data_IF_996315870788
#
_entry.id   IF_996315870788
#
_cell.length_a   1.000
_cell.length_b   1.000
_cell.length_c   1.000
_cell.angle_alpha   90.00
_cell.angle_beta   90.00
_cell.angle_gamma   90.00
#
_symmetry.space_group_name_H-M   'P 1'
#
loop_
_entity.id
_entity.type
_entity.pdbx_description
1 polymer ?
#
# COMPACT_ATOMS: atom_id res chain seq x y z
N UNK A 1 50.93 -27.21 -77.16
CA UNK A 1 50.88 -25.08 -77.04
C UNK A 1 49.81 -24.90 -75.32
N UNK A 2 50.39 -25.59 -74.33
CA UNK A 2 49.04 -25.36 -72.76
C UNK A 2 49.36 -24.31 -72.14
N UNK A 3 48.37 -23.39 -72.34
CA UNK A 3 48.22 -22.22 -71.43
C UNK A 3 47.87 -22.87 -70.11
N UNK A 4 48.74 -22.67 -69.13
CA UNK A 4 48.13 -22.58 -67.56
C UNK A 4 47.68 -21.80 -67.25
N UNK A 5 46.59 -21.46 -66.42
CA UNK A 5 45.58 -20.64 -66.09
C UNK A 5 46.13 -20.60 -64.64
N UNK A 6 46.98 -19.61 -64.06
CA UNK A 6 46.83 -19.27 -62.37
C UNK A 6 45.91 -18.97 -61.98
N UNK A 7 45.26 -19.19 -61.14
CA UNK A 7 44.54 -18.84 -60.01
C UNK A 7 45.11 -18.35 -59.10
N UNK A 8 44.84 -17.13 -58.80
CA UNK A 8 45.46 -16.10 -57.52
C UNK A 8 44.68 -16.43 -56.56
N UNK A 9 45.77 -16.98 -55.78
CA UNK A 9 45.20 -17.01 -54.24
C UNK A 9 44.64 -16.38 -53.24
N UNK A 10 44.45 -14.94 -53.85
CA UNK A 10 43.89 -13.73 -53.45
C UNK A 10 42.81 -13.56 -53.19
N UNK A 11 41.93 -14.45 -53.77
CA UNK A 11 40.25 -13.75 -53.79
C UNK A 11 39.69 -14.89 -52.46
N UNK A 12 40.02 -15.56 -52.51
CA UNK A 12 39.82 -17.05 -51.31
C UNK A 12 40.03 -16.57 -49.74
N UNK A 13 41.13 -15.73 -49.72
CA UNK A 13 41.46 -15.21 -48.13
C UNK A 13 40.38 -14.16 -48.18
N UNK A 14 40.05 -13.10 -49.05
CA UNK A 14 39.11 -12.26 -48.60
C UNK A 14 37.69 -13.02 -48.56
N UNK A 15 37.38 -13.82 -49.22
CA UNK A 15 35.59 -14.32 -48.78
C UNK A 15 35.96 -14.98 -47.34
N UNK A 16 36.78 -15.30 -46.71
CA UNK A 16 36.68 -16.28 -45.67
C UNK A 16 36.76 -15.36 -44.78
N UNK A 17 37.46 -13.86 -44.60
CA UNK A 17 38.06 -12.87 -43.67
C UNK A 17 36.64 -12.27 -43.44
N UNK A 18 35.71 -11.84 -44.42
CA UNK A 18 34.64 -11.12 -44.31
C UNK A 18 33.75 -12.01 -43.82
N UNK A 19 33.51 -13.31 -44.20
CA UNK A 19 32.67 -14.31 -43.59
C UNK A 19 32.66 -14.29 -41.83
N UNK A 20 33.51 -14.07 -41.24
CA UNK A 20 34.10 -14.48 -40.23
C UNK A 20 33.89 -13.02 -39.06
N UNK A 21 34.13 -12.09 -40.03
CA UNK A 21 33.59 -10.52 -39.89
C UNK A 21 31.77 -10.41 -39.66
N UNK A 22 31.44 -10.92 -40.98
CA UNK A 22 30.06 -10.99 -40.34
C UNK A 22 29.28 -11.74 -39.18
N UNK A 23 29.87 -12.89 -39.10
CA UNK A 23 29.22 -13.80 -38.29
C UNK A 23 29.87 -13.07 -36.69
N UNK A 24 31.18 -12.69 -36.93
CA UNK A 24 31.51 -11.91 -35.44
C UNK A 24 30.21 -10.76 -35.23
N UNK A 25 29.74 -10.18 -36.16
CA UNK A 25 28.89 -9.04 -35.63
C UNK A 25 27.67 -9.70 -35.41
N UNK A 26 27.36 -10.95 -36.27
CA UNK A 26 25.92 -11.40 -36.32
C UNK A 26 26.04 -11.89 -34.63
N UNK A 27 26.95 -12.39 -33.84
CA UNK A 27 26.98 -12.92 -32.32
C UNK A 27 26.85 -11.56 -31.49
N UNK A 28 28.06 -10.26 -31.86
CA UNK A 28 27.31 -9.65 -31.22
C UNK A 28 26.35 -8.51 -30.99
N UNK A 29 25.52 -8.70 -32.19
CA UNK A 29 24.52 -7.93 -32.37
C UNK A 29 23.45 -9.18 -30.82
N UNK A 30 23.36 -10.62 -31.25
CA UNK A 30 22.55 -11.27 -30.74
C UNK A 30 22.67 -11.32 -28.71
N UNK A 31 24.53 -10.85 -28.39
CA UNK A 31 24.23 -10.90 -27.29
C UNK A 31 24.28 -9.58 -26.56
N UNK A 32 24.06 -8.52 -27.47
CA UNK A 32 23.40 -7.20 -26.88
C UNK A 32 21.90 -6.70 -26.80
N UNK A 33 21.58 -8.10 -26.20
CA UNK A 33 20.02 -7.62 -25.85
C UNK A 33 20.29 -6.61 -24.47
N UNK A 34 19.84 -5.23 -24.67
CA UNK A 34 19.72 -4.55 -23.50
C UNK A 34 19.44 -5.23 -22.14
N UNK A 35 20.21 -5.55 -21.06
CA UNK A 35 19.16 -6.09 -20.25
C UNK A 35 18.84 -4.55 -19.74
N UNK A 36 17.58 -4.37 -19.98
CA UNK A 36 16.38 -3.38 -19.18
C UNK A 36 16.45 -4.38 -17.48
N UNK A 37 17.34 -3.68 -17.18
CA UNK A 37 17.35 -3.85 -15.48
C UNK A 37 15.58 -3.03 -15.29
N UNK A 38 14.68 -3.88 -15.59
CA UNK A 38 13.84 -3.69 -15.21
C UNK A 38 13.42 -2.92 -13.54
N UNK A 39 13.71 -2.20 -13.42
CA UNK A 39 13.17 -1.17 -12.32
C UNK A 39 11.57 -1.56 -11.84
N UNK A 40 12.05 -2.79 -12.00
CA UNK A 40 10.28 -3.05 -10.99
C UNK A 40 10.43 -2.74 -9.84
N UNK A 41 9.65 -2.82 -8.88
CA UNK A 41 8.93 -2.42 -7.85
C UNK A 41 9.18 -4.12 -6.92
N UNK A 42 10.05 -4.15 -6.16
CA UNK A 42 10.65 -5.22 -5.68
C UNK A 42 9.08 -5.78 -4.56
N UNK A 43 8.46 -4.63 -4.35
CA UNK A 43 7.71 -5.63 -3.19
C UNK A 43 6.20 -5.59 -3.51
N UNK A 44 5.52 -4.77 -5.30
CA UNK A 44 4.65 -5.59 -5.30
C UNK A 44 4.51 -5.42 -7.33
N UNK A 45 3.50 -7.53 -6.91
CA UNK A 45 3.38 -7.48 -8.57
C UNK A 45 1.73 -7.67 -8.79
N UNK A 46 1.26 -7.14 -7.72
CA UNK A 46 -0.36 -7.04 -7.83
C UNK A 46 -0.93 -5.47 -7.69
N UNK A 47 -1.89 -5.66 -9.02
CA UNK A 47 -2.88 -4.38 -9.41
C UNK A 47 -3.94 -3.93 -8.42
N UNK A 48 -3.84 -3.17 -7.59
CA UNK A 48 -4.72 -2.11 -6.60
C UNK A 48 -6.68 -2.74 -6.94
N UNK A 49 -6.55 -3.38 -7.69
CA UNK A 49 -7.98 -3.65 -8.67
C UNK A 49 -8.33 -5.05 -8.21
N UNK A 50 -7.34 -5.58 -7.55
CA UNK A 50 -7.48 -6.78 -6.85
C UNK A 50 -8.40 -7.09 -5.97
N UNK A 51 -9.37 -8.10 -5.73
CA UNK A 51 -10.74 -8.24 -4.33
C UNK A 51 -10.13 -7.64 -3.12
N UNK A 52 -10.56 -6.80 -2.24
CA UNK A 52 -10.03 -7.31 -0.89
C UNK A 52 -9.37 -7.60 -0.15
N UNK A 53 -8.42 -8.03 0.64
CA UNK A 53 -8.12 -8.83 1.33
C UNK A 53 -6.99 -9.87 0.47
N UNK A 54 -7.09 -9.57 -0.85
CA UNK A 54 -6.31 -10.28 -1.52
C UNK A 54 -4.43 -10.47 -1.73
N UNK A 55 -4.32 -9.08 -1.58
CA UNK A 55 -2.99 -8.35 -1.31
C UNK A 55 -1.85 -9.04 -0.26
N UNK A 56 -2.74 -8.85 1.01
CA UNK A 56 -2.60 -9.62 2.12
C UNK A 56 -1.88 -10.83 2.23
N UNK A 57 -3.09 -11.71 1.79
CA UNK A 57 -3.14 -12.42 1.84
C UNK A 57 -1.94 -13.40 0.75
N UNK A 58 -1.81 -12.94 -0.12
CA UNK A 58 -0.75 -13.02 -1.00
C UNK A 58 0.46 -12.81 -0.40
N UNK A 59 0.88 -11.66 0.25
CA UNK A 59 2.49 -11.72 1.33
C UNK A 59 2.21 -12.37 2.18
N UNK A 60 1.23 -12.80 3.07
CA UNK A 60 1.23 -14.40 3.86
C UNK A 60 1.85 -15.78 3.13
N UNK A 61 1.56 -15.77 1.91
CA UNK A 61 1.57 -16.89 1.42
C UNK A 61 2.99 -16.99 0.50
N UNK A 62 4.14 -15.66 0.60
CA UNK A 62 5.32 -15.21 0.54
C UNK A 62 6.50 -15.86 1.22
N UNK A 63 5.73 -15.81 2.95
CA UNK A 63 6.39 -15.81 3.83
C UNK A 63 6.61 -14.59 4.39
N UNK A 64 5.63 -13.85 3.91
CA UNK A 64 5.50 -12.80 4.92
C UNK A 64 5.47 -12.57 6.31
N UNK A 65 4.83 -11.46 7.27
CA UNK A 65 4.89 -11.15 8.84
C UNK A 65 4.48 -12.56 9.52
N UNK A 66 4.83 -12.74 10.87
CA UNK A 66 4.84 -13.51 11.86
C UNK A 66 2.99 -14.20 11.73
N UNK A 67 2.52 -15.00 11.94
CA UNK A 67 0.99 -15.47 12.01
C UNK A 67 0.82 -14.79 13.42
N UNK A 68 -0.12 -14.17 13.49
CA UNK A 68 -0.81 -13.30 14.51
C UNK A 68 0.22 -12.27 15.17
N UNK A 69 0.74 -11.79 14.19
CA UNK A 69 1.20 -10.12 14.47
C UNK A 69 0.07 -9.17 13.59
N UNK A 70 -0.45 -8.47 14.77
CA UNK A 70 -1.12 -7.28 14.79
C UNK A 70 -0.15 -5.84 14.44
N UNK A 71 -0.46 -5.21 13.42
CA UNK A 71 0.54 -4.11 13.02
C UNK A 71 -0.98 -2.94 14.04
N UNK A 72 -0.38 -2.10 14.27
CA UNK A 72 -1.08 -0.63 15.24
C UNK A 72 -1.39 -0.05 13.91
N UNK A 73 -2.42 0.13 13.69
CA UNK A 73 -3.13 1.58 13.07
C UNK A 73 -3.94 2.28 13.64
N UNK A 74 -3.43 3.67 13.41
CA UNK A 74 -4.26 4.62 14.00
C UNK A 74 -5.34 5.66 12.85
N UNK A 75 -6.92 4.79 12.96
CA UNK A 75 -7.51 5.83 12.21
C UNK A 75 -8.27 6.97 12.91
N UNK A 76 -8.11 8.03 12.27
CA UNK A 76 -8.49 9.72 12.54
C UNK A 76 -9.53 10.04 11.89
N UNK A 77 -11.04 10.60 11.94
CA UNK A 77 -11.65 11.09 11.84
C UNK A 77 -11.77 12.62 11.88
N UNK A 78 -12.71 13.55 10.62
CA UNK A 78 -12.95 15.13 11.38
C UNK A 78 -13.70 14.92 13.01
N UNK A 79 -13.29 15.80 13.20
CA UNK A 79 -13.59 16.39 14.48
C UNK A 79 -15.35 16.39 15.14
N UNK A 80 -15.54 15.44 15.69
CA UNK A 80 -16.69 14.47 16.50
C UNK A 80 -17.21 14.17 15.91
N UNK A 81 -17.21 13.49 14.72
CA UNK A 81 -17.18 11.98 14.16
C UNK A 81 -16.47 10.76 14.98
N UNK A 82 -17.21 9.85 15.12
CA UNK A 82 -17.37 8.41 15.77
C UNK A 82 -16.62 7.30 14.57
N UNK A 83 -15.78 6.08 15.36
CA UNK A 83 -15.15 5.40 14.39
C UNK A 83 -15.68 4.28 15.53
N UNK A 84 -15.89 3.50 14.76
CA UNK A 84 -16.15 1.74 15.32
C UNK A 84 -15.92 0.52 14.40
N UNK A 85 -14.68 -0.33 14.97
CA UNK A 85 -14.70 -1.68 14.39
C UNK A 85 -15.97 -2.49 14.10
N UNK A 86 -16.13 -3.31 13.18
CA UNK A 86 -16.76 -4.28 13.02
C UNK A 86 -16.26 -5.61 14.17
N UNK A 87 -16.70 -6.11 14.80
CA UNK A 87 -16.68 -7.36 15.54
C UNK A 87 -17.97 -8.04 15.61
N UNK A 88 -17.89 -9.36 15.47
CA UNK A 88 -18.84 -10.55 15.44
C UNK A 88 -19.87 -10.51 14.18
N UNK A 89 -21.25 -10.05 14.76
CA UNK A 89 -22.50 -9.76 13.14
C UNK A 89 -22.42 -8.10 13.55
N UNK A 90 -21.80 -7.22 14.07
CA UNK A 90 -22.01 -5.64 14.06
C UNK A 90 -21.07 -4.90 14.20
N UNK A 91 -21.20 -3.67 14.49
CA UNK A 91 -19.88 -2.96 15.28
C UNK A 91 -19.97 -2.54 16.53
N UNK A 92 -18.85 -2.25 17.04
CA UNK A 92 -18.33 -1.79 18.78
C UNK A 92 -18.74 -0.80 18.84
N UNK A 93 -18.53 0.12 20.00
CA UNK A 93 -19.18 0.90 20.30
C UNK A 93 -18.15 1.83 19.87
N UNK A 94 -18.28 3.35 19.08
CA UNK A 94 -18.09 4.36 18.48
C UNK A 94 -16.46 4.82 18.96
N UNK A 95 -15.61 5.06 19.08
CA UNK A 95 -14.67 5.83 19.61
C UNK A 95 -14.74 7.59 19.16
N UNK A 96 -14.49 8.69 19.51
CA UNK A 96 -14.43 9.82 18.75
C UNK A 96 -13.35 9.66 18.27
N UNK A 97 -13.15 10.86 17.43
CA UNK A 97 -12.28 11.03 16.25
C UNK A 97 -10.56 10.17 15.85
N UNK A 98 -10.59 9.68 17.23
CA UNK A 98 -9.41 9.03 16.88
C UNK A 98 -9.47 7.48 17.19
N UNK A 99 -9.21 5.82 16.97
CA UNK A 99 -8.99 4.44 17.05
C UNK A 99 -8.03 4.04 16.77
N UNK A 100 -7.15 3.85 17.55
CA UNK A 100 -5.94 2.85 17.78
C UNK A 100 -6.24 1.21 17.74
N UNK A 101 -6.26 0.75 16.90
CA UNK A 101 -6.26 -0.74 16.65
C UNK A 101 -4.61 -1.24 16.66
N UNK A 102 -5.36 -2.78 16.81
CA UNK A 102 -4.13 -3.86 16.04
C UNK A 102 -4.71 -4.73 14.48
N UNK A 103 -4.65 -4.31 13.54
CA UNK A 103 -4.63 -5.16 12.58
C UNK A 103 -4.24 -5.96 12.58
N UNK A 104 -4.36 -7.54 12.02
CA UNK A 104 -3.59 -8.88 11.41
C UNK A 104 -3.36 -8.34 9.88
N UNK A 105 -2.35 -8.71 9.44
CA UNK A 105 -2.14 -8.66 7.60
C UNK A 105 -2.68 -9.75 7.01
N UNK A 106 -3.53 -9.41 5.67
CA UNK A 106 -4.18 -10.30 5.47
C UNK A 106 -5.36 -10.12 5.27
N UNK A 107 -6.09 -10.31 6.21
CA UNK A 107 -7.82 -9.86 6.48
C UNK A 107 -8.07 -8.46 6.18
N UNK A 108 -9.52 -8.07 5.81
CA UNK A 108 -9.64 -7.04 5.64
C UNK A 108 -10.43 -6.33 6.89
N UNK A 109 -11.04 -5.03 7.28
CA UNK A 109 -11.38 -4.76 8.22
C UNK A 109 -12.12 -3.80 7.92
N UNK A 110 -13.53 -4.17 8.07
CA UNK A 110 -14.86 -2.92 8.25
C UNK A 110 -15.13 -2.06 9.19
N UNK A 111 -14.90 -0.98 9.09
CA UNK A 111 -15.08 -0.14 10.09
C UNK A 111 -16.51 1.14 9.78
N UNK A 112 -17.37 1.44 10.82
CA UNK A 112 -18.19 2.44 10.57
C UNK A 112 -18.01 3.72 10.76
N UNK A 113 -18.22 4.63 10.13
CA UNK A 113 -17.58 6.25 10.63
C UNK A 113 -19.21 7.09 10.60
N UNK A 114 -19.85 7.58 12.02
CA UNK A 114 -20.95 8.50 12.53
C UNK A 114 -20.81 9.55 12.87
N UNK A 115 -21.81 10.38 13.16
CA UNK A 115 -21.63 11.85 13.58
C UNK A 115 -20.63 12.53 12.97
N UNK A 116 -20.56 12.47 11.22
CA UNK A 116 -20.21 13.30 10.57
C UNK A 116 -20.05 14.73 10.57
N UNK A 117 -19.47 15.89 10.82
CA UNK A 117 -20.19 16.95 11.04
C UNK A 117 -20.44 17.38 9.93
N UNK A 118 -21.90 18.21 10.36
CA UNK A 118 -22.50 18.80 9.35
C UNK A 118 -23.38 17.98 8.36
N UNK A 119 -23.57 16.69 8.59
CA UNK A 119 -24.02 15.10 8.39
C UNK A 119 -24.79 14.41 9.34
N UNK A 120 -25.63 14.96 9.64
CA UNK A 120 -26.57 14.47 10.57
C UNK A 120 -27.29 12.81 9.81
N UNK A 121 -27.14 11.57 10.49
CA UNK A 121 -27.18 10.56 10.47
C UNK A 121 -26.74 9.94 9.25
N UNK A 122 -25.87 10.77 8.74
CA UNK A 122 -24.81 9.61 7.57
C UNK A 122 -23.63 8.42 8.15
N UNK A 123 -24.01 7.58 7.67
CA UNK A 123 -22.95 6.71 8.21
C UNK A 123 -22.49 5.84 7.14
N UNK A 124 -20.81 5.76 7.07
CA UNK A 124 -20.38 5.79 5.99
C UNK A 124 -19.58 4.11 6.90
N UNK A 125 -18.92 3.20 5.70
CA UNK A 125 -18.60 1.88 6.24
C UNK A 125 -17.08 1.60 5.34
N UNK A 126 -16.12 2.77 5.56
CA UNK A 126 -14.74 2.47 5.20
C UNK A 126 -14.02 0.83 5.59
N UNK A 127 -13.25 0.34 4.76
CA UNK A 127 -12.29 -0.61 4.63
C UNK A 127 -11.03 -0.64 4.82
N UNK A 128 -9.94 -1.09 5.47
CA UNK A 128 -8.56 -1.34 5.81
C UNK A 128 -8.81 -3.01 5.58
N UNK A 129 -7.49 -2.45 4.70
CA UNK A 129 -6.47 -3.59 4.59
C UNK A 129 -5.25 -3.34 5.04
N UNK A 130 -4.30 -4.20 5.86
CA UNK A 130 -2.88 -4.09 6.04
C UNK A 130 -2.27 -4.90 5.44
N UNK A 131 -1.28 -4.77 4.73
CA UNK A 131 -0.24 -5.28 3.62
C UNK A 131 1.33 -5.95 3.71
N UNK A 132 1.74 -5.03 4.73
CA UNK A 132 2.90 -4.48 5.19
C UNK A 132 2.91 -3.98 7.13
N UNK A 133 3.90 -4.49 7.83
CA UNK A 133 4.45 -4.20 8.90
C UNK A 133 5.41 -3.31 9.14
N UNK A 134 5.41 -1.95 10.38
CA UNK A 134 6.62 -1.38 10.44
C UNK A 134 7.39 -2.17 11.66
N UNK A 135 8.85 -1.49 11.84
CA UNK A 135 9.66 -2.38 12.36
C UNK A 135 10.37 -1.38 13.34
N UNK A 136 9.48 -0.99 14.49
CA UNK A 136 9.76 0.11 15.51
C UNK A 136 10.95 -0.23 16.18
N UNK A 137 11.36 0.62 17.03
CA UNK A 137 12.29 -0.38 18.08
C UNK A 137 11.52 -0.98 19.13
N UNK A 138 12.39 -2.44 19.74
CA UNK A 138 11.52 -3.06 20.38
C UNK A 138 10.80 -2.09 21.94
N UNK A 139 9.58 -2.19 22.13
CA UNK A 139 8.34 -1.85 23.28
C UNK A 139 7.77 -0.62 22.66
N UNK A 140 8.22 -0.56 21.59
CA UNK A 140 7.99 1.48 21.18
C UNK A 140 6.85 1.15 19.83
N UNK A 141 6.16 -0.44 19.56
CA UNK A 141 5.19 -0.49 18.57
C UNK A 141 4.05 0.60 18.46
N UNK A 142 3.27 1.08 19.57
CA UNK A 142 2.52 1.76 19.69
C UNK A 142 2.39 3.22 19.55
N UNK A 143 3.83 3.65 19.83
CA UNK A 143 4.52 4.82 19.17
C UNK A 143 4.32 5.50 17.74
N UNK A 144 3.96 4.11 17.40
CA UNK A 144 4.45 4.15 15.39
C UNK A 144 3.19 3.84 14.91
N UNK A 145 2.15 3.76 15.13
CA UNK A 145 0.97 3.06 14.53
C UNK A 145 1.24 3.74 12.91
N UNK A 146 0.73 3.09 12.03
CA UNK A 146 0.01 3.42 10.77
C UNK A 146 -0.93 4.30 10.71
N UNK A 147 -0.63 5.77 10.10
CA UNK A 147 -1.86 6.51 10.02
C UNK A 147 -2.65 6.61 9.30
N UNK A 148 -3.65 6.55 9.31
CA UNK A 148 -4.62 6.71 8.28
C UNK A 148 -6.05 7.88 8.96
N UNK A 149 -6.03 9.02 7.96
CA UNK A 149 -6.89 10.06 8.05
C UNK A 149 -7.90 9.82 7.09
N UNK A 150 -9.20 9.79 7.91
CA UNK A 150 -10.39 9.97 7.02
C UNK A 150 -10.76 11.78 6.84
N UNK A 151 -10.31 12.07 5.91
CA UNK A 151 -10.52 13.54 5.87
C UNK A 151 -12.35 14.18 5.59
N UNK A 152 -12.94 15.11 5.70
CA UNK A 152 -14.54 15.56 5.39
C UNK A 152 -14.56 15.25 4.07
N UNK A 153 -13.72 15.75 3.25
CA UNK A 153 -13.93 15.74 1.54
C UNK A 153 -14.13 13.81 1.11
N UNK A 154 -13.16 13.34 1.70
CA UNK A 154 -13.37 11.56 1.46
C UNK A 154 -14.76 11.42 1.54
N UNK A 155 -14.92 11.40 3.19
CA UNK A 155 -16.34 11.15 3.30
C UNK A 155 -17.31 11.57 2.83
N UNK A 156 -17.87 12.14 2.04
CA UNK A 156 -18.63 13.41 1.53
C UNK A 156 -18.47 12.69 0.34
N UNK A 157 -17.61 12.50 -0.63
CA UNK A 157 -17.46 11.97 -1.86
C UNK A 157 -17.98 10.85 -2.06
N UNK A 158 -17.85 10.17 -0.70
CA UNK A 158 -17.74 8.44 -0.59
C UNK A 158 -19.63 8.43 -0.24
N UNK A 159 -20.14 9.63 0.53
CA UNK A 159 -21.29 9.30 0.50
C UNK A 159 -22.19 9.81 -0.72
N UNK A 160 -21.70 10.67 -1.75
CA UNK A 160 -22.21 10.81 -3.08
C UNK A 160 -21.89 9.79 -4.17
N UNK A 161 -21.61 8.34 -3.44
CA UNK A 161 -21.83 7.36 -4.45
C UNK A 161 -20.07 7.08 -5.22
N UNK A 162 -19.36 7.92 -4.90
CA UNK A 162 -17.83 7.73 -5.35
C UNK A 162 -17.04 6.81 -4.39
N UNK A 163 -16.43 5.88 -5.56
CA UNK A 163 -15.43 4.91 -4.66
C UNK A 163 -14.14 5.40 -4.41
N UNK A 164 -13.71 5.54 -3.03
CA UNK A 164 -12.19 6.49 -2.78
C UNK A 164 -11.43 4.69 -2.82
N UNK A 165 -10.17 4.80 -3.37
CA UNK A 165 -9.38 4.02 -2.83
C UNK A 165 -7.91 5.06 -2.51
N UNK A 166 -7.17 3.95 -1.67
CA UNK A 166 -6.19 5.52 -1.26
C UNK A 166 -5.08 4.26 -0.43
N UNK A 167 -3.68 4.54 -1.19
CA UNK A 167 -2.83 3.21 -0.76
C UNK A 167 -2.20 4.22 0.78
N UNK A 168 -2.00 3.63 1.92
CA UNK A 168 -0.85 4.33 2.63
C UNK A 168 0.67 3.39 2.37
N UNK A 169 1.43 4.17 2.11
CA UNK A 169 2.59 4.25 1.85
C UNK A 169 4.06 4.41 3.00
N UNK A 170 4.90 3.93 3.29
CA UNK A 170 6.07 4.77 4.03
C UNK A 170 6.98 5.01 2.85
N UNK A 171 7.42 6.13 3.10
CA UNK A 171 8.18 6.93 1.74
C UNK A 171 9.40 6.27 2.41
N UNK A 172 10.06 6.49 0.54
CA UNK A 172 11.47 5.61 0.43
C UNK A 172 12.45 7.31 0.98
N UNK A 173 13.40 6.86 1.72
CA UNK A 173 14.03 8.59 2.24
C UNK A 173 14.87 8.27 1.33
N UNK A 174 15.11 8.02 0.67
CA UNK A 174 16.55 8.68 -0.71
C UNK A 174 15.41 8.92 -1.65
N UNK A 175 14.12 9.31 -1.57
CA UNK A 175 13.13 10.12 -2.90
C UNK A 175 12.51 11.22 -2.04
N UNK A 176 12.32 11.08 -0.61
CA UNK A 176 11.36 11.61 0.61
C UNK A 176 12.08 13.34 0.52
N UNK A 177 11.16 14.12 -0.19
CA UNK A 177 11.68 15.74 0.22
C UNK A 177 11.14 15.74 1.54
N UNK A 178 12.42 16.41 2.34
CA UNK A 178 11.76 16.70 3.60
C UNK A 178 10.62 18.25 3.43
N UNK A 179 9.93 17.92 4.31
CA UNK A 179 9.07 18.69 4.15
C UNK A 179 9.10 19.10 5.77
N UNK A 180 8.38 20.80 6.12
CA UNK A 180 7.98 20.50 7.32
C UNK A 180 6.74 20.42 7.82
N UNK A 181 6.56 19.50 8.66
CA UNK A 181 5.93 18.85 9.05
C UNK A 181 4.39 20.13 9.48
N UNK A 182 3.58 19.86 8.98
CA UNK A 182 2.35 20.38 9.50
C UNK A 182 1.53 19.59 9.09
N UNK A 183 0.86 19.28 10.16
CA UNK A 183 -0.14 17.82 10.72
C UNK A 183 -0.57 17.34 9.50
N UNK A 184 -0.71 17.77 8.42
CA UNK A 184 -1.50 17.13 7.48
C UNK A 184 -0.59 16.32 6.64
N UNK A 185 -1.89 14.64 6.61
CA UNK A 185 -0.68 13.71 5.44
C UNK A 185 -0.48 14.02 4.19
N UNK A 186 0.27 13.85 3.49
CA UNK A 186 0.81 14.41 2.35
C UNK A 186 0.16 13.42 1.62
N UNK A 187 -0.44 13.84 0.12
CA UNK A 187 -1.44 13.00 -0.56
C UNK A 187 -0.10 13.30 -2.45
N UNK A 188 -0.71 12.03 -2.92
CA UNK A 188 0.14 11.96 -4.35
C UNK A 188 -1.58 11.38 -5.07
N UNK A 189 -2.09 11.85 -6.04
CA UNK A 189 -2.97 11.76 -6.91
C UNK A 189 -2.44 10.68 -8.02
N UNK A 190 -3.11 9.41 -7.98
CA UNK A 190 -2.88 8.59 -9.38
C UNK A 190 -3.92 9.40 -10.32
N UNK A 191 -3.51 9.22 -11.47
CA UNK A 191 -3.40 9.01 -12.84
C UNK A 191 -4.95 8.80 -13.23
N UNK A 192 -5.83 9.45 -14.08
CA UNK A 192 -7.34 8.31 -14.60
C UNK A 192 -6.30 7.24 -15.21
N UNK A 193 -7.21 5.96 -14.20
CA UNK A 193 -6.16 4.70 -14.94
C UNK A 193 -4.85 4.42 -14.25
N UNK A 194 -4.47 5.35 -14.06
CA UNK A 194 -3.06 4.50 -13.14
C UNK A 194 -3.85 3.67 -11.75
N UNK A 195 -3.13 2.39 -11.19
CA UNK A 195 -3.05 1.78 -10.53
C UNK A 195 -1.85 2.47 -9.42
N UNK A 196 -2.82 2.82 -8.13
CA UNK A 196 -2.47 4.08 -6.72
C UNK A 196 -1.31 2.56 -5.99
N UNK A 197 -1.64 1.26 -6.24
CA UNK A 197 -0.60 0.37 -5.76
C UNK A 197 0.77 0.81 -6.21
N UNK A 198 0.35 0.63 -7.34
CA UNK A 198 1.57 0.90 -8.02
C UNK A 198 3.04 2.29 -8.08
N UNK A 199 1.44 3.27 -7.76
CA UNK A 199 2.17 4.65 -7.81
C UNK A 199 2.74 4.59 -6.63
N UNK A 200 2.03 4.09 -5.20
CA UNK A 200 2.60 3.92 -3.80
C UNK A 200 3.97 3.38 -4.08
N UNK A 201 3.64 2.20 -4.07
CA UNK A 201 5.28 1.09 -4.36
C UNK A 201 6.33 1.79 -5.26
N UNK A 202 6.64 2.93 -6.15
CA UNK A 202 7.51 3.79 -6.56
C UNK A 202 8.02 4.58 -5.94
N UNK A 203 6.64 5.56 -4.68
CA UNK A 203 7.28 6.23 -4.31
C UNK A 203 7.95 5.89 -2.58
N UNK A 204 7.87 4.51 -2.64
CA UNK A 204 7.77 3.70 -1.01
C UNK A 204 7.67 2.46 -0.41
N UNK A 205 6.74 1.66 0.28
CA UNK A 205 6.72 0.80 0.66
C UNK A 205 4.79 0.48 1.24
N UNK A 206 3.94 0.20 0.22
CA UNK A 206 2.81 0.31 0.85
C UNK A 206 2.43 -0.42 2.03
N UNK A 207 1.82 0.36 2.96
CA UNK A 207 1.31 -0.64 4.24
C UNK A 207 0.48 -1.16 4.35
N UNK A 208 -1.10 -0.31 4.00
CA UNK A 208 -2.10 -0.31 4.03
C UNK A 208 -3.06 0.42 2.96
N UNK A 209 -4.31 -0.50 2.79
CA UNK A 209 -5.25 0.00 1.44
C UNK A 209 -6.31 -0.02 2.39
N UNK A 210 -6.82 1.35 1.99
CA UNK A 210 -7.97 2.42 2.64
C UNK A 210 -9.13 2.01 1.37
N UNK A 211 -10.28 1.41 1.41
CA UNK A 211 -11.56 1.74 0.22
C UNK A 211 -12.64 1.96 1.30
N UNK A 212 -13.27 2.93 0.46
CA UNK A 212 -14.53 3.70 0.68
C UNK A 212 -15.27 3.95 -0.13
N UNK A 213 -16.53 3.87 0.01
CA UNK A 213 -18.07 3.87 -0.73
C UNK A 213 -19.10 4.00 -0.28
N UNK A 214 -20.30 4.36 -0.87
CA UNK A 214 -21.83 4.51 -0.49
C UNK A 214 -22.21 3.23 0.15
N UNK A 215 -21.84 1.80 -0.15
CA UNK A 215 -22.44 1.01 0.31
C UNK A 215 -22.68 0.79 1.87
N UNK A 216 -23.71 0.35 2.19
CA UNK A 216 -24.23 0.39 3.60
C UNK A 216 -24.95 -1.76 3.79
N UNK A 217 -25.13 -1.40 4.69
CA UNK A 217 -25.05 -2.70 5.23
C UNK A 217 -26.89 -3.18 4.86
N UNK A 218 -27.00 -4.39 4.32
CA UNK A 218 -28.78 -5.05 3.68
C UNK A 218 -29.10 -5.55 4.80
N UNK A 219 -28.83 -5.15 6.41
CA UNK A 219 -30.05 -5.63 7.06
C UNK A 219 -29.96 -7.05 8.02
N UNK A 220 -29.88 -7.75 6.64
CA UNK A 220 -29.93 -9.31 6.87
C UNK A 220 -28.67 -10.09 6.76
N UNK A 221 -29.19 -11.80 6.28
CA UNK A 221 -27.94 -12.43 6.38
C UNK A 221 -26.19 -12.04 5.65
N UNK A 222 -26.59 -11.00 5.04
CA UNK A 222 -25.46 -11.13 4.27
C UNK A 222 -24.43 -9.78 5.23
N UNK A 223 -24.64 -9.78 6.55
CA UNK A 223 -24.35 -8.91 7.47
C UNK A 223 -22.80 -9.61 7.70
N UNK A 224 -22.29 -10.51 7.62
CA UNK A 224 -21.42 -11.30 7.76
C UNK A 224 -20.37 -10.91 6.20
N UNK A 225 -20.75 -11.17 5.56
CA UNK A 225 -20.28 -10.79 4.21
C UNK A 225 -19.81 -9.38 3.81
N UNK A 226 -20.81 -8.30 4.24
CA UNK A 226 -20.36 -7.30 4.18
C UNK A 226 -19.60 -7.08 5.41
N UNK A 227 -19.56 -7.66 6.18
CA UNK A 227 -18.63 -6.92 7.52
C UNK A 227 -16.79 -7.99 7.17
N UNK A 228 -16.93 -8.23 5.86
CA UNK A 228 -15.75 -9.48 6.00
C UNK A 228 -15.01 -10.15 6.61
N UNK A 229 -16.51 -10.64 7.73
CA UNK A 229 -16.31 -11.44 8.86
C UNK A 229 -15.89 -11.66 9.83
N UNK A 230 -15.38 -10.31 9.75
CA UNK A 230 -15.45 -9.51 11.17
C UNK A 230 -14.26 -10.09 12.02
N UNK A 231 -12.74 -10.03 11.37
CA UNK A 231 -11.98 -10.47 11.84
C UNK A 231 -11.50 -9.72 13.36
N UNK A 232 -10.77 -10.43 14.14
CA UNK A 232 -10.48 -10.07 15.34
C UNK A 232 -9.74 -8.89 15.72
N UNK A 233 -10.19 -7.99 16.33
CA UNK A 233 -9.76 -6.69 16.14
C UNK A 233 -8.91 -6.31 17.97
N UNK A 234 -7.94 -5.81 18.09
CA UNK A 234 -7.21 -5.66 19.37
C UNK A 234 -7.03 -4.08 19.36
N UNK A 235 -8.22 -3.54 20.65
CA UNK A 235 -8.08 -2.03 20.85
C UNK A 235 -7.30 -1.05 22.09
N UNK A 236 -6.32 -0.58 21.38
CA UNK A 236 -5.31 0.00 22.52
C UNK A 236 -5.79 1.03 22.85
N UNK A 237 -5.99 1.32 24.07
CA UNK A 237 -5.59 2.35 24.57
C UNK A 237 -4.49 3.59 24.37
N UNK A 238 -4.44 5.20 24.47
CA UNK A 238 -3.27 5.77 23.67
C UNK A 238 -2.15 6.18 25.20
N UNK A 239 -0.67 5.73 24.69
CA UNK A 239 -0.30 5.75 25.86
C UNK A 239 -0.22 7.10 26.14
N UNK A 240 -0.31 7.03 27.60
CA UNK A 240 -0.41 8.81 27.60
C UNK A 240 1.19 9.33 28.17
N UNK A 241 1.21 10.43 27.68
CA UNK A 241 2.59 11.08 27.12
C UNK A 241 2.63 11.45 28.64
N UNK A 242 3.54 10.74 29.53
CA UNK A 242 4.23 10.61 30.88
C UNK A 242 4.72 12.06 31.13
N UNK A 243 5.64 12.21 29.76
CA UNK A 243 6.21 13.28 30.06
C UNK A 243 5.85 15.10 30.19
N UNK A 244 4.56 15.34 30.57
CA UNK A 244 4.64 16.47 30.60
C UNK A 244 3.97 16.74 32.32
N UNK A 245 4.35 15.28 32.91
CA UNK A 245 4.14 15.94 34.47
C UNK A 245 5.51 15.37 34.82
N UNK A 246 6.13 16.57 35.91
CA UNK A 246 6.50 16.89 36.77
C UNK A 246 8.11 17.71 36.55
N UNK A 247 8.11 19.26 36.32
CA UNK A 247 9.18 19.91 36.59
C UNK A 247 9.28 20.07 38.44
N UNK A 248 9.77 19.69 39.00
CA UNK A 248 9.84 19.72 40.64
C UNK A 248 10.28 21.38 40.43
N UNK A 249 9.51 21.80 41.00
CA UNK A 249 9.64 23.80 41.75
C UNK A 249 11.22 23.50 42.50
N UNK A 250 12.04 24.41 41.72
CA UNK A 250 13.33 24.56 42.31
C UNK A 250 12.69 25.64 43.44
N UNK A 251 13.02 24.94 45.40
CA UNK A 251 13.19 26.18 46.07
C UNK A 251 14.59 27.12 45.63
#
# INVERSE_FOLDING_TARGET
MTTARSYSGFELVRTFVAGKLLWAVLVALLVSTPVLAQDRPVHWRHAGAMPPGAIGRQRLMRGGPLSGFCQPVEIRAPGGARIAPAAGSGFLEGRPERLLVGLAIGPVYRFRVTEIPGQPGLELFPTVEVVDRLHPPPGERLRFPIPIELTREELLSAAEGRFITRVIYLEDPTLAIPLNEQDEQRWVEARPGEDPLVVADHLGRPMAILRMGGRVPDGDESALAFLYGAPPVQIYDRPQNRSMMKKPAVR
#
